data_IF_343378255492
#
_entry.id   IF_343378255492
#
_cell.length_a   1.000
_cell.length_b   1.000
_cell.length_c   1.000
_cell.angle_alpha   90.00
_cell.angle_beta   90.00
_cell.angle_gamma   90.00
#
_symmetry.space_group_name_H-M   'P 1'
#
loop_
_entity.id
_entity.type
_entity.pdbx_description
1 polymer ?
#
# COMPACT_ATOMS: atom_id res chain seq x y z
N UNK A 1 -14.97 -1.64 34.44
CA UNK A 1 -15.41 -0.13 33.89
C UNK A 1 -14.09 -0.26 32.85
N UNK A 2 -14.33 -0.32 31.74
CA UNK A 2 -13.01 0.04 30.81
C UNK A 2 -13.74 -0.29 28.87
N UNK A 3 -14.03 1.06 28.60
CA UNK A 3 -15.52 0.78 27.79
C UNK A 3 -15.79 2.51 27.58
N UNK A 4 -15.49 2.21 25.84
CA UNK A 4 -15.59 3.27 24.98
C UNK A 4 -14.95 3.86 24.20
N UNK A 5 -13.40 4.36 24.79
CA UNK A 5 -12.56 5.39 24.18
C UNK A 5 -11.40 4.52 23.23
N UNK A 6 -11.60 3.36 23.43
CA UNK A 6 -10.66 2.62 22.15
C UNK A 6 -11.45 2.55 20.63
N UNK A 7 -12.54 2.74 20.41
CA UNK A 7 -13.28 2.64 19.33
C UNK A 7 -13.46 3.85 18.48
N UNK A 8 -12.91 5.17 18.71
CA UNK A 8 -13.05 6.44 18.46
C UNK A 8 -11.98 6.70 17.20
N UNK A 9 -10.49 5.96 16.82
CA UNK A 9 -9.41 6.15 15.91
C UNK A 9 -8.99 5.24 15.00
N UNK A 10 -9.94 3.71 15.25
CA UNK A 10 -9.45 3.17 13.68
C UNK A 10 -10.74 3.95 12.66
N UNK A 11 -11.61 4.86 13.30
CA UNK A 11 -12.30 5.63 12.42
C UNK A 11 -11.90 6.30 11.19
N UNK A 12 -10.64 6.57 11.73
CA UNK A 12 -10.07 7.82 10.68
C UNK A 12 -9.34 7.11 9.03
N UNK A 13 -8.96 6.03 9.38
CA UNK A 13 -7.94 5.45 8.05
C UNK A 13 -8.87 4.92 7.31
N UNK A 14 -10.66 4.65 7.83
CA UNK A 14 -11.74 4.18 6.87
C UNK A 14 -12.84 5.14 6.62
N UNK A 15 -12.66 6.04 6.96
CA UNK A 15 -13.49 7.50 6.64
C UNK A 15 -12.80 8.32 5.73
N UNK A 16 -11.09 8.35 5.49
CA UNK A 16 -10.75 8.60 4.77
C UNK A 16 -11.37 7.94 3.13
N UNK A 17 -11.36 6.57 3.25
CA UNK A 17 -11.99 5.60 1.88
C UNK A 17 -13.23 5.60 1.91
N UNK A 18 -13.97 6.09 2.69
CA UNK A 18 -15.71 6.70 2.17
C UNK A 18 -15.68 8.16 1.58
N UNK A 19 -15.20 8.39 0.37
CA UNK A 19 -15.27 9.64 -0.36
C UNK A 19 -14.66 9.86 -1.59
N UNK A 20 -14.28 10.66 -2.40
CA UNK A 20 -13.30 11.09 -3.24
C UNK A 20 -11.96 10.92 -3.27
N UNK A 21 -11.42 10.67 -1.95
CA UNK A 21 -9.96 9.55 -1.90
C UNK A 21 -9.89 8.05 -2.26
N UNK A 22 -10.78 7.77 -2.15
CA UNK A 22 -10.69 6.20 -2.70
C UNK A 22 -11.24 6.18 -4.24
N UNK A 23 -12.24 6.97 -4.37
CA UNK A 23 -12.11 7.28 -5.67
C UNK A 23 -10.89 7.27 -6.78
N UNK A 24 -9.72 8.47 -6.20
CA UNK A 24 -8.32 8.76 -6.62
C UNK A 24 -7.97 7.82 -6.43
N UNK A 25 -7.30 7.28 -5.44
CA UNK A 25 -6.49 6.26 -5.56
C UNK A 25 -6.59 4.93 -6.26
N UNK A 26 -8.43 4.08 -6.14
CA UNK A 26 -8.68 3.33 -7.42
C UNK A 26 -8.61 3.71 -8.46
N UNK A 27 -8.72 5.35 -9.04
CA UNK A 27 -8.76 5.45 -10.32
C UNK A 27 -7.04 5.22 -10.95
N UNK A 28 -5.97 5.64 -9.65
CA UNK A 28 -4.86 5.66 -9.84
C UNK A 28 -4.16 4.10 -10.14
N UNK A 29 -4.60 3.14 -9.43
CA UNK A 29 -4.32 1.54 -9.37
C UNK A 29 -4.78 1.08 -10.75
N UNK A 30 -6.21 1.42 -10.93
CA UNK A 30 -6.72 1.31 -12.41
C UNK A 30 -5.77 1.91 -13.59
N UNK A 31 -5.44 2.84 -13.84
CA UNK A 31 -4.51 3.58 -14.86
C UNK A 31 -3.14 2.92 -14.51
N UNK A 32 -2.76 2.06 -13.36
CA UNK A 32 -1.28 1.73 -13.60
C UNK A 32 -1.60 0.26 -14.15
N UNK A 33 -2.97 -0.57 -13.73
CA UNK A 33 -2.92 -1.89 -14.12
C UNK A 33 -3.35 -1.60 -15.77
N UNK A 34 -4.04 -0.33 -16.14
CA UNK A 34 -4.03 -0.49 -17.63
C UNK A 34 -3.04 0.07 -18.35
N UNK A 35 -2.22 -0.74 -19.13
CA UNK A 35 -1.22 -0.26 -19.96
C UNK A 35 0.07 -0.88 -19.47
N UNK A 36 0.65 -1.26 -18.70
CA UNK A 36 1.27 -1.84 -17.84
C UNK A 36 1.53 -3.06 -17.86
N UNK A 37 2.81 -3.96 -17.47
CA UNK A 37 2.75 -5.39 -16.92
C UNK A 37 2.46 -5.78 -15.54
N UNK A 38 1.47 -4.61 -14.72
CA UNK A 38 1.13 -5.13 -13.10
C UNK A 38 0.24 -5.85 -12.95
N UNK A 39 0.16 -7.02 -13.19
CA UNK A 39 -1.21 -8.14 -12.43
C UNK A 39 -2.42 -8.19 -11.84
N UNK A 40 -1.66 -7.23 -10.17
CA UNK A 40 -2.29 -6.81 -9.39
C UNK A 40 -1.53 -5.84 -8.33
N UNK A 41 -2.29 -4.92 -7.58
CA UNK A 41 -1.80 -4.06 -6.96
C UNK A 41 -2.82 -3.87 -5.45
N UNK A 42 -1.49 -3.34 -4.21
CA UNK A 42 -2.39 -2.99 -3.32
C UNK A 42 -2.12 -2.00 -2.39
N UNK A 43 -2.66 -0.79 -1.82
CA UNK A 43 -2.23 -0.07 -0.82
C UNK A 43 -2.46 0.02 0.43
N UNK A 44 -1.14 -0.18 1.51
CA UNK A 44 -1.51 -0.13 3.00
C UNK A 44 -1.29 1.69 3.18
N UNK A 45 -1.94 2.05 4.30
CA UNK A 45 -1.77 3.04 4.57
C UNK A 45 -1.32 3.38 6.50
N UNK A 46 -0.37 3.79 6.69
CA UNK A 46 0.65 3.92 8.06
C UNK A 46 -0.51 4.48 8.64
N UNK A 47 -1.05 3.46 9.67
CA UNK A 47 -1.32 4.66 11.34
C UNK A 47 -0.59 4.63 12.42
N UNK A 48 -0.14 6.27 11.90
CA UNK A 48 1.07 6.78 12.63
C UNK A 48 1.01 6.79 14.50
N UNK A 49 -0.58 6.43 15.01
CA UNK A 49 -0.77 6.53 16.44
C UNK A 49 -0.16 4.90 16.69
N UNK A 50 -0.57 3.77 16.02
CA UNK A 50 -0.74 2.50 16.42
C UNK A 50 0.98 2.03 16.15
N UNK A 51 1.47 2.79 15.09
CA UNK A 51 3.10 2.45 14.28
C UNK A 51 2.77 1.15 13.46
N UNK A 52 1.74 0.81 12.43
CA UNK A 52 0.93 -0.08 12.13
C UNK A 52 0.26 0.18 10.79
N UNK A 53 0.70 -0.75 9.73
CA UNK A 53 -0.04 -0.50 8.35
C UNK A 53 -1.32 -1.20 8.63
N UNK A 54 -2.39 -0.62 7.98
CA UNK A 54 -3.72 -0.72 7.68
C UNK A 54 -3.95 -0.91 5.68
N UNK A 55 -4.74 -1.89 5.48
CA UNK A 55 -5.21 -2.29 4.46
C UNK A 55 -5.75 -1.05 3.90
N UNK A 56 -5.59 -0.82 2.66
CA UNK A 56 -6.19 0.31 2.56
C UNK A 56 -7.52 0.23 0.87
N UNK A 57 -7.10 -0.19 -0.20
CA UNK A 57 -7.51 -0.63 -1.26
C UNK A 57 -6.24 -1.52 -2.52
N UNK A 58 -7.06 -2.14 -3.27
CA UNK A 58 -6.28 -3.06 -4.12
C UNK A 58 -7.38 -2.90 -5.32
N UNK A 59 -6.41 -3.61 -6.73
CA UNK A 59 -7.17 -3.99 -7.75
C UNK A 59 -5.83 -5.16 -8.69
N UNK A 60 -6.91 -5.99 -9.29
CA UNK A 60 -6.37 -7.26 -9.84
C UNK A 60 -6.10 -8.41 -9.08
N UNK A 61 -6.06 -8.54 -7.53
CA UNK A 61 -5.81 -9.09 -6.81
C UNK A 61 -7.20 -10.47 -6.19
N UNK A 62 -7.05 -11.60 -5.80
CA UNK A 62 -7.97 -12.17 -5.42
C UNK A 62 -8.58 -12.29 -4.07
N UNK A 63 -10.04 -12.21 -3.96
CA UNK A 63 -10.80 -11.99 -2.68
C UNK A 63 -9.21 -12.93 -1.78
N UNK A 64 -8.95 -14.10 -2.46
CA UNK A 64 -8.00 -14.99 -1.57
C UNK A 64 -6.92 -13.87 -0.76
N UNK A 65 -6.17 -13.06 -1.98
CA UNK A 65 -5.37 -12.58 -1.43
C UNK A 65 -5.22 -11.33 -0.65
N UNK A 66 -6.74 -10.52 -0.84
CA UNK A 66 -6.93 -10.09 0.10
C UNK A 66 -7.53 -10.34 1.45
N UNK A 67 -8.23 -10.90 1.92
CA UNK A 67 -8.09 -11.92 2.87
C UNK A 67 -6.78 -11.90 3.83
N UNK A 68 -5.91 -12.60 2.89
CA UNK A 68 -4.84 -13.40 3.77
C UNK A 68 -3.91 -11.61 4.25
N UNK A 69 -4.19 -11.05 3.28
CA UNK A 69 -3.19 -9.45 3.43
C UNK A 69 -4.19 -8.76 4.77
N UNK A 70 -5.51 -8.59 5.07
CA UNK A 70 -5.81 -8.04 5.78
C UNK A 70 -5.61 -8.95 7.57
N UNK A 71 -5.63 -9.96 7.08
CA UNK A 71 -5.00 -11.09 8.37
C UNK A 71 -4.03 -11.18 9.01
N UNK A 72 -2.89 -10.53 8.47
CA UNK A 72 -1.54 -10.24 8.20
C UNK A 72 -1.04 -8.85 8.69
N UNK A 73 -1.06 -8.38 9.74
CA UNK A 73 -0.72 -7.09 10.54
C UNK A 73 0.88 -6.73 9.97
N UNK A 74 1.10 -5.59 9.31
CA UNK A 74 2.32 -5.47 8.81
C UNK A 74 3.14 -4.21 10.40
N UNK A 75 3.80 -4.79 11.18
CA UNK A 75 4.62 -4.00 11.45
C UNK A 75 5.60 -3.11 10.90
N UNK A 76 6.08 -2.01 11.32
CA UNK A 76 7.30 -1.11 11.26
C UNK A 76 8.15 -1.89 11.31
N UNK A 77 9.50 -1.95 10.26
CA UNK A 77 10.86 -2.46 9.98
C UNK A 77 10.28 -4.30 9.88
N UNK A 78 8.99 -4.64 9.55
CA UNK A 78 9.05 -5.92 9.64
C UNK A 78 8.64 -6.25 8.45
N UNK A 79 9.48 -7.88 7.63
CA UNK A 79 9.28 -8.09 6.29
C UNK A 79 9.74 -6.61 5.10
N UNK A 80 8.99 -6.94 4.14
CA UNK A 80 9.61 -6.46 2.93
C UNK A 80 8.99 -4.77 2.96
N UNK A 81 7.61 -4.88 2.93
CA UNK A 81 6.74 -3.64 3.32
C UNK A 81 6.89 -3.02 4.61
N UNK A 82 7.27 -3.83 5.92
CA UNK A 82 7.39 -3.18 6.85
C UNK A 82 8.75 -1.80 6.83
N UNK A 83 9.60 -3.05 6.36
CA UNK A 83 11.13 -2.01 5.80
C UNK A 83 11.23 -1.32 4.80
N UNK A 84 9.98 -1.02 3.64
CA UNK A 84 9.70 0.55 2.78
C UNK A 84 9.39 0.88 3.63
N UNK A 85 8.60 1.03 4.56
CA UNK A 85 7.90 2.08 5.63
C UNK A 85 8.85 2.95 6.56
N UNK A 86 9.66 1.99 7.12
CA UNK A 86 10.49 2.27 7.87
C UNK A 86 11.42 3.11 7.09
N UNK A 87 12.28 2.55 6.26
CA UNK A 87 14.08 2.71 5.19
C UNK A 87 13.31 4.65 4.32
N UNK A 88 12.02 4.63 3.64
CA UNK A 88 11.59 5.15 2.90
C UNK A 88 11.99 5.17 1.43
N UNK A 89 12.66 3.83 1.45
CA UNK A 89 13.33 3.53 0.18
C UNK A 89 12.44 2.15 -0.47
N UNK A 90 12.13 2.15 -1.84
CA UNK A 90 11.82 1.13 -2.71
C UNK A 90 12.31 0.00 -2.80
N UNK A 91 11.65 -1.37 -2.60
CA UNK A 91 12.03 -2.39 -2.44
C UNK A 91 11.58 -3.40 -3.66
N UNK A 92 12.54 -3.78 -4.66
CA UNK A 92 11.92 -4.67 -5.59
C UNK A 92 12.58 -6.32 -4.84
N UNK A 93 11.71 -7.21 -5.37
CA UNK A 93 12.08 -8.60 -5.41
C UNK A 93 11.48 -9.29 -6.89
N UNK A 94 13.00 -9.76 -7.20
CA UNK A 94 12.67 -10.71 -8.68
C UNK A 94 12.02 -11.73 -8.25
N UNK A 95 12.27 -12.46 -7.22
CA UNK A 95 11.31 -13.51 -6.94
C UNK A 95 10.83 -14.02 -5.72
N UNK A 96 9.56 -14.03 -5.62
CA UNK A 96 8.62 -14.08 -4.44
C UNK A 96 8.81 -15.37 -3.58
N UNK A 97 9.25 -16.35 -4.45
CA UNK A 97 8.88 -18.01 -3.40
C UNK A 97 10.70 -17.87 -3.05
N UNK A 98 11.61 -17.26 -3.12
CA UNK A 98 12.85 -16.98 -2.84
C UNK A 98 13.24 -15.69 -1.94
N UNK A 99 12.03 -15.28 -1.67
CA UNK A 99 12.03 -13.45 -0.57
C UNK A 99 12.50 -13.54 0.85
N UNK A 100 13.30 -13.76 1.10
CA UNK A 100 12.99 -13.11 2.74
C UNK A 100 12.39 -12.22 3.26
N UNK A 101 11.63 -12.16 4.33
CA UNK A 101 10.37 -11.46 4.60
C UNK A 101 9.32 -11.04 3.87
N UNK A 102 8.82 -11.87 2.51
CA UNK A 102 7.79 -11.93 2.27
C UNK A 102 7.04 -13.04 2.79
N UNK A 103 5.87 -12.52 3.79
CA UNK A 103 5.45 -13.47 4.50
C UNK A 103 3.96 -14.50 4.17
N UNK A 104 3.36 -13.63 2.84
CA UNK A 104 2.11 -14.15 2.04
C UNK A 104 2.70 -15.19 1.47
N UNK A 105 1.25 -16.23 1.11
CA UNK A 105 1.67 -17.34 0.60
C UNK A 105 0.48 -17.22 -0.62
N UNK A 106 -0.78 -16.56 -0.28
CA UNK A 106 -1.82 -16.78 -1.39
C UNK A 106 -1.30 -16.29 -2.70
N UNK A 107 -0.89 -15.46 -3.01
CA UNK A 107 -0.30 -14.61 -4.15
C UNK A 107 0.77 -15.49 -4.83
N UNK A 108 2.04 -16.40 -4.22
CA UNK A 108 3.48 -17.68 -4.42
C UNK A 108 2.12 -18.20 -5.00
N UNK A 109 1.30 -18.99 -4.69
CA UNK A 109 0.05 -19.63 -4.97
C UNK A 109 -0.55 -19.72 -6.63
N UNK A 110 -0.83 -18.21 -6.23
CA UNK A 110 -1.51 -17.73 -7.59
C UNK A 110 -1.11 -17.29 -8.78
N UNK A 111 0.34 -17.74 -8.59
CA UNK A 111 1.66 -17.59 -9.66
C UNK A 111 2.17 -15.97 -9.94
N UNK A 112 2.01 -15.53 -8.76
CA UNK A 112 2.46 -13.78 -8.86
C UNK A 112 4.26 -14.46 -8.58
N UNK A 113 5.17 -13.84 -9.41
CA UNK A 113 6.32 -14.16 -9.38
C UNK A 113 7.19 -12.83 -8.89
N UNK A 114 7.12 -11.63 -9.02
CA UNK A 114 7.77 -10.57 -8.56
C UNK A 114 7.02 -9.41 -7.98
N UNK A 115 7.29 -8.35 -7.20
CA UNK A 115 6.71 -8.05 -6.54
C UNK A 115 7.68 -6.89 -6.22
N UNK A 116 7.11 -5.31 -6.33
CA UNK A 116 7.71 -4.42 -6.06
C UNK A 116 6.79 -3.54 -4.84
N UNK A 117 7.92 -3.03 -4.45
CA UNK A 117 7.05 -2.22 -2.90
C UNK A 117 8.02 -0.82 -3.19
N UNK A 118 6.81 0.02 -2.82
CA UNK A 118 6.99 1.33 -3.11
C UNK A 118 6.82 2.32 -1.95
N UNK A 119 7.44 3.39 -1.29
CA UNK A 119 6.88 4.20 -0.52
C UNK A 119 5.78 5.00 -0.72
N UNK A 120 5.06 5.20 -0.31
CA UNK A 120 4.06 6.47 -0.50
C UNK A 120 4.43 7.96 0.27
N UNK A 121 4.86 8.46 -0.12
CA UNK A 121 5.64 9.88 0.84
C UNK A 121 4.60 11.40 0.35
N UNK A 122 4.56 12.44 1.61
CA UNK A 122 4.08 13.22 1.28
C UNK A 122 4.89 14.03 2.59
N UNK A 123 5.71 15.13 1.52
CA UNK A 123 6.41 16.29 2.46
C UNK A 123 8.06 15.84 2.69
N UNK A 124 7.75 15.33 4.17
CA UNK A 124 9.03 14.67 4.57
C UNK A 124 8.91 12.96 5.38
N UNK A 125 7.59 12.60 4.97
CA UNK A 125 7.18 11.31 5.82
C UNK A 125 6.98 10.65 4.96
N UNK A 126 6.72 9.12 5.47
CA UNK A 126 6.39 8.06 4.51
C UNK A 126 4.33 8.06 5.04
N UNK A 127 3.59 8.02 4.45
CA UNK A 127 2.26 7.80 4.50
C UNK A 127 1.77 6.96 4.76
N UNK A 128 2.24 5.65 4.02
CA UNK A 128 2.05 4.12 3.12
C UNK A 128 2.90 3.84 2.56
N UNK A 129 2.47 2.45 1.78
CA UNK A 129 3.10 1.55 0.79
C UNK A 129 2.22 1.15 -0.33
N UNK A 130 2.63 1.71 -1.63
CA UNK A 130 1.80 0.83 -2.45
C UNK A 130 3.00 -0.29 -2.95
N UNK A 131 2.22 -1.78 -3.56
CA UNK A 131 2.66 -2.61 -3.51
C UNK A 131 2.41 -3.39 -4.90
N UNK A 132 3.46 -3.82 -5.61
CA UNK A 132 2.88 -4.27 -7.41
C UNK A 132 3.03 -5.40 -7.40
N UNK A 133 2.34 -6.34 -7.62
CA UNK A 133 2.55 -7.79 -8.22
C UNK A 133 2.58 -7.94 -9.73
N UNK A 134 3.34 -9.29 -10.15
CA UNK A 134 3.42 -9.19 -11.67
C UNK A 134 3.82 -10.81 -11.55
N UNK A 135 3.50 -11.35 -12.52
CA UNK A 135 3.58 -12.61 -13.13
C UNK A 135 4.77 -13.22 -13.87
N UNK A 136 6.22 -11.72 -13.90
CA UNK A 136 7.22 -11.84 -14.53
C UNK A 136 7.97 -11.43 -13.56
N UNK A 137 9.19 -12.27 -13.46
CA UNK A 137 10.63 -11.80 -13.07
C UNK A 137 11.53 -10.75 -13.76
N UNK A 138 11.39 -10.54 -14.70
CA UNK A 138 11.70 -9.68 -15.72
C UNK A 138 11.55 -8.35 -15.96
N UNK A 139 11.77 -7.22 -15.25
CA UNK A 139 11.44 -5.98 -15.43
C UNK A 139 12.76 -4.99 -15.11
N UNK A 140 12.74 -3.85 -16.36
CA UNK A 140 14.00 -3.25 -16.32
C UNK A 140 13.99 -2.08 -15.34
N UNK A 141 14.93 -1.87 -15.06
CA UNK A 141 15.19 -0.56 -13.87
C UNK A 141 14.45 0.54 -14.46
N UNK A 142 14.35 0.96 -15.63
CA UNK A 142 14.09 1.76 -16.07
C UNK A 142 12.14 1.97 -16.48
N UNK A 143 11.56 0.66 -16.20
CA UNK A 143 9.93 0.54 -15.70
C UNK A 143 9.74 0.51 -14.67
N UNK A 144 10.74 -0.39 -13.99
CA UNK A 144 10.86 0.50 -11.91
C UNK A 144 10.53 1.64 -11.79
N UNK A 145 11.28 2.48 -12.60
CA UNK A 145 11.57 3.97 -11.94
C UNK A 145 10.32 4.84 -12.11
N UNK A 146 9.68 4.26 -13.52
CA UNK A 146 8.73 4.86 -13.98
C UNK A 146 7.46 4.39 -13.45
N UNK A 147 7.30 3.05 -13.02
CA UNK A 147 6.13 2.93 -11.77
C UNK A 147 6.53 3.38 -10.44
N UNK A 148 7.76 4.30 -10.36
CA UNK A 148 7.79 4.88 -8.95
C UNK A 148 6.96 6.55 -8.85
N UNK A 149 6.75 6.81 -10.27
CA UNK A 149 6.75 8.12 -10.16
C UNK A 149 4.91 8.32 -9.97
N UNK A 150 4.14 7.37 -10.39
CA UNK A 150 2.83 7.45 -9.33
C UNK A 150 2.67 7.70 -7.54
N UNK A 151 3.59 7.09 -7.09
CA UNK A 151 3.36 6.82 -5.81
C UNK A 151 3.38 8.11 -4.98
N UNK A 152 4.45 9.49 -5.89
CA UNK A 152 4.55 10.67 -5.41
C UNK A 152 3.42 11.23 -4.97
N UNK A 153 2.26 11.06 -6.72
CA UNK A 153 1.21 11.54 -6.51
C UNK A 153 0.01 11.21 -5.27
N UNK A 154 0.37 9.60 -5.02
CA UNK A 154 -0.74 9.24 -4.20
C UNK A 154 -0.72 9.78 -2.77
N UNK A 155 0.80 10.24 -2.37
CA UNK A 155 1.54 10.88 -1.17
C UNK A 155 0.39 12.53 -1.33
N UNK A 156 0.81 13.57 -2.55
CA UNK A 156 0.10 14.37 -2.26
C UNK A 156 -1.66 14.37 -2.24
N UNK A 157 -1.90 13.39 -3.02
CA UNK A 157 -3.29 13.38 -2.97
C UNK A 157 -4.11 13.08 -1.16
N UNK A 158 -3.38 12.33 -0.94
CA UNK A 158 -3.56 12.07 0.98
C UNK A 158 -2.95 13.18 1.78
N UNK A 159 -2.18 13.57 1.54
CA UNK A 159 -1.96 14.88 2.38
C UNK A 159 -3.04 15.88 2.21
N UNK A 160 -3.56 15.97 1.01
CA UNK A 160 -4.48 17.20 0.33
C UNK A 160 -5.53 16.56 1.56
N UNK A 161 -6.16 15.39 1.07
CA UNK A 161 -7.83 14.51 1.87
C UNK A 161 -7.56 15.07 3.67
N UNK A 162 -6.24 14.75 4.45
CA UNK A 162 -6.21 14.93 5.47
C UNK A 162 -6.10 16.56 5.96
N UNK A 163 -5.60 17.33 5.10
CA UNK A 163 -5.74 19.04 5.62
C UNK A 163 -7.34 19.74 5.47
N UNK A 164 -7.98 18.96 3.95
CA UNK A 164 -9.53 19.46 4.05
C UNK A 164 -10.50 18.93 5.04
N UNK A 165 -10.37 17.63 5.71
CA UNK A 165 -10.95 17.37 6.90
C UNK A 165 -9.85 17.80 8.42
N UNK A 166 -9.16 18.52 8.56
CA UNK A 166 -8.47 19.56 9.46
C UNK A 166 -9.39 20.41 9.53
N UNK A 167 -9.82 21.41 8.43
CA UNK A 167 -9.95 22.38 8.02
C UNK A 167 -11.79 22.02 8.28
N UNK A 168 -12.46 20.91 8.21
CA UNK A 168 -14.02 20.93 8.28
C UNK A 168 -13.96 20.78 9.74
N UNK A 169 -13.21 20.45 10.29
CA UNK A 169 -13.24 20.47 12.12
C UNK A 169 -13.15 21.68 12.51
N UNK A 170 -12.87 22.77 12.40
CA UNK A 170 -12.40 23.75 12.95
C UNK A 170 -13.86 24.84 12.66
#
# INVERSE_FOLDING_TARGET
>A
MIGKEAIRDSRRTRLMMDGPLEMILDSTLEATLQGSKVDGAEIYLLDEEKGELTYACHRGLSEACVKEAEATPVRLGEGIIGSVVFTGEPVFVADLHQAAGFFREIPKREGYCSFYSLPIKSADRVCGVWNLFFRTQQLSSRYLNWLAIPAEFIGEVLEYAEAVEESSRG
#
